data_IF_885710425094
#
_entry.id   IF_885710425094
#
_cell.length_a   1.000
_cell.length_b   1.000
_cell.length_c   1.000
_cell.angle_alpha   90.00
_cell.angle_beta   90.00
_cell.angle_gamma   90.00
#
_symmetry.space_group_name_H-M   'P 1'
#
loop_
_entity.id
_entity.type
_entity.pdbx_description
1 polymer ?
#
# COMPACT_ATOMS: atom_id res chain seq x y z
N UNK A 1 23.16 -0.43 2.87
CA UNK A 1 22.65 -0.06 1.51
C UNK A 1 21.18 0.57 1.88
N UNK A 2 20.83 1.45 2.13
CA UNK A 2 19.11 1.90 2.12
C UNK A 2 18.14 1.23 1.35
N UNK A 3 17.32 0.74 1.67
CA UNK A 3 16.67 0.00 1.25
C UNK A 3 15.24 0.93 0.69
N UNK A 4 14.69 0.76 -0.52
CA UNK A 4 13.43 1.97 -0.87
C UNK A 4 12.63 1.88 -1.37
N UNK A 5 10.79 2.04 -1.68
CA UNK A 5 10.20 1.73 -2.75
C UNK A 5 9.51 2.23 -2.92
N UNK A 6 8.83 2.59 -4.30
CA UNK A 6 8.04 3.73 -4.60
C UNK A 6 6.40 3.85 -4.19
N UNK A 7 6.27 4.82 -4.06
CA UNK A 7 4.29 4.39 -4.53
C UNK A 7 3.82 3.92 -4.83
N UNK A 8 4.16 4.03 -6.35
CA UNK A 8 3.52 2.88 -6.68
C UNK A 8 3.72 0.84 -6.68
N UNK A 9 4.42 0.57 -5.92
CA UNK A 9 5.31 -0.32 -5.32
C UNK A 9 4.64 -1.03 -4.20
N UNK A 10 4.18 0.34 -3.20
CA UNK A 10 3.57 -0.15 -2.20
C UNK A 10 1.71 0.05 -2.51
N UNK A 11 1.63 1.01 -3.40
CA UNK A 11 -0.32 0.30 -4.13
C UNK A 11 0.29 -1.39 -4.92
N UNK A 12 1.06 -1.16 -5.36
CA UNK A 12 0.90 -3.16 -6.34
C UNK A 12 0.76 -4.05 -5.00
N UNK A 13 1.41 -3.35 -3.89
CA UNK A 13 1.80 -4.33 -3.01
C UNK A 13 0.32 -4.45 -1.64
N UNK A 14 -0.64 -3.57 -2.25
CA UNK A 14 -2.21 -3.20 -1.18
C UNK A 14 -1.81 -2.22 -0.05
N UNK A 15 -0.96 -1.75 0.25
CA UNK A 15 -0.62 -0.62 0.70
C UNK A 15 -0.93 0.72 0.31
N UNK A 16 -2.21 1.44 0.47
CA UNK A 16 -2.64 1.99 0.33
C UNK A 16 -2.37 3.71 1.55
N UNK A 17 -2.27 4.80 0.71
CA UNK A 17 -1.72 5.76 1.73
C UNK A 17 -3.34 6.14 1.87
N UNK A 18 -2.95 6.85 3.13
CA UNK A 18 -4.15 7.59 4.20
C UNK A 18 -3.76 9.05 3.60
N UNK A 19 -5.29 9.88 3.52
CA UNK A 19 -5.36 11.47 3.23
C UNK A 19 -4.00 12.12 3.61
N UNK A 20 -4.23 11.90 5.20
CA UNK A 20 -2.74 12.35 5.96
C UNK A 20 -1.30 12.07 5.78
N UNK A 21 -1.00 10.62 5.24
CA UNK A 21 -0.34 10.60 4.70
C UNK A 21 0.43 10.98 3.56
N UNK A 22 -0.07 11.25 2.61
CA UNK A 22 -0.10 11.41 1.56
C UNK A 22 -0.23 13.30 1.16
N UNK A 23 -1.06 13.97 2.41
CA UNK A 23 -0.59 15.61 2.60
C UNK A 23 0.68 15.36 3.03
N UNK A 24 1.52 14.73 3.94
CA UNK A 24 3.29 15.00 4.61
C UNK A 24 3.80 14.63 3.65
N UNK A 25 3.92 13.67 2.93
CA UNK A 25 4.86 13.44 1.42
C UNK A 25 4.67 14.22 0.78
N UNK A 26 3.56 15.04 0.04
CA UNK A 26 3.57 16.05 -0.85
C UNK A 26 4.14 17.36 -0.06
N UNK A 27 3.95 17.74 1.45
CA UNK A 27 4.41 18.96 2.30
C UNK A 27 5.70 18.88 2.51
N UNK A 28 6.69 17.70 2.85
CA UNK A 28 8.18 16.92 2.63
C UNK A 28 8.52 17.55 0.95
N UNK A 29 8.05 17.31 -0.14
CA UNK A 29 8.70 17.41 -1.79
C UNK A 29 8.68 19.16 -1.49
N UNK A 30 7.28 19.43 -1.28
CA UNK A 30 7.57 21.15 -1.31
C UNK A 30 8.40 21.28 -0.52
N UNK A 31 8.67 21.37 0.47
CA UNK A 31 9.71 21.63 1.62
C UNK A 31 11.54 21.76 0.88
N UNK A 32 11.87 20.24 0.18
CA UNK A 32 12.79 19.86 -0.32
C UNK A 32 12.92 21.11 -1.18
N UNK A 33 11.98 20.94 -2.24
CA UNK A 33 11.70 22.12 -3.26
C UNK A 33 12.44 23.23 -2.63
N UNK A 34 11.64 23.93 -1.81
CA UNK A 34 12.24 24.97 -1.18
C UNK A 34 13.17 25.31 -1.08
N UNK A 35 13.77 24.22 -0.46
CA UNK A 35 15.75 24.32 0.40
C UNK A 35 16.29 23.95 -0.71
N UNK A 36 15.93 24.41 -1.98
CA UNK A 36 16.86 23.85 -3.26
C UNK A 36 17.32 22.67 -3.26
N UNK A 37 16.92 21.49 -2.78
CA UNK A 37 17.28 20.15 -2.72
C UNK A 37 16.52 19.52 -3.99
N UNK A 38 15.45 20.18 -4.42
CA UNK A 38 14.55 19.12 -5.52
C UNK A 38 14.78 20.58 -6.93
N UNK A 39 14.94 20.56 -8.07
CA UNK A 39 15.02 21.56 -8.99
C UNK A 39 12.63 21.93 -9.09
N UNK A 40 12.34 20.60 -9.12
CA UNK A 40 10.78 21.27 -9.28
C UNK A 40 10.23 20.04 -8.17
N UNK A 41 9.12 19.90 -9.04
CA UNK A 41 7.78 19.31 -8.21
C UNK A 41 7.96 17.90 -8.82
N UNK A 42 8.07 16.48 -8.45
CA UNK A 42 8.00 14.86 -8.86
C UNK A 42 6.91 14.65 -9.39
N UNK A 43 6.53 13.35 -10.35
CA UNK A 43 5.89 12.98 -10.16
C UNK A 43 5.33 11.88 -8.91
N UNK A 44 4.51 11.03 -8.48
CA UNK A 44 4.48 10.12 -8.20
C UNK A 44 4.91 8.87 -8.44
N UNK A 45 5.36 8.73 -9.60
CA UNK A 45 5.87 7.63 -10.12
C UNK A 45 7.54 7.82 -9.62
N UNK A 46 8.11 8.41 -9.27
CA UNK A 46 9.77 8.97 -8.90
C UNK A 46 10.23 9.16 -7.77
N UNK A 47 8.95 9.26 -6.91
CA UNK A 47 8.49 8.97 -5.37
C UNK A 47 9.21 7.69 -5.04
N UNK A 48 9.38 7.69 -3.72
CA UNK A 48 10.77 6.62 -2.88
C UNK A 48 10.18 7.03 -1.34
N UNK A 49 10.21 6.25 -0.63
CA UNK A 49 10.18 5.95 0.29
C UNK A 49 11.12 5.02 1.18
N UNK A 50 12.12 5.80 1.65
CA UNK A 50 13.10 4.94 2.58
C UNK A 50 13.01 3.90 3.79
N UNK A 51 13.36 2.97 4.18
CA UNK A 51 13.87 2.42 5.34
C UNK A 51 13.82 2.87 6.79
N UNK A 52 14.52 4.09 6.32
CA UNK A 52 14.96 4.99 7.49
C UNK A 52 14.04 6.13 7.14
N UNK A 53 13.39 5.82 6.80
CA UNK A 53 11.77 6.85 7.16
C UNK A 53 11.93 8.35 6.13
N UNK A 54 12.60 8.38 4.90
CA UNK A 54 12.98 9.33 3.83
C UNK A 54 11.75 9.08 3.33
N UNK A 55 11.86 10.48 2.39
CA UNK A 55 11.21 10.91 0.84
C UNK A 55 11.83 11.47 0.31
N UNK A 56 12.19 10.65 -0.77
CA UNK A 56 13.20 11.12 -1.76
C UNK A 56 12.57 11.08 -3.49
N UNK A 57 13.27 11.74 -4.12
CA UNK A 57 13.08 11.60 -5.65
C UNK A 57 13.80 11.15 -6.23
N UNK A 58 13.28 10.09 -6.76
CA UNK A 58 14.91 9.05 -8.13
C UNK A 58 14.03 9.45 -9.40
N UNK A 59 14.78 9.43 -10.10
CA UNK A 59 14.35 9.80 -11.79
C UNK A 59 14.53 11.57 -11.73
N UNK A 60 13.95 11.52 -13.40
CA UNK A 60 13.99 13.07 -13.93
C UNK A 60 12.96 13.53 -12.94
N UNK A 61 13.26 14.78 -12.35
CA UNK A 61 12.20 15.98 -12.26
C UNK A 61 11.98 16.75 -12.65
N UNK A 62 10.46 17.59 -13.62
CA UNK A 62 10.77 18.31 -14.49
C UNK A 62 10.41 19.52 -13.66
N UNK A 63 11.42 20.65 -13.98
CA UNK A 63 10.88 21.62 -13.19
C UNK A 63 9.93 22.79 -13.81
N UNK A 64 9.97 22.54 -15.21
CA UNK A 64 8.93 23.02 -16.03
C UNK A 64 7.36 23.46 -15.53
N UNK A 65 6.41 24.42 -15.69
CA UNK A 65 5.29 24.77 -15.08
C UNK A 65 4.84 25.37 -13.67
N UNK A 66 3.69 25.36 -13.44
CA UNK A 66 3.60 26.42 -12.33
C UNK A 66 3.76 25.25 -11.02
N UNK A 67 4.45 25.63 -9.97
CA UNK A 67 4.73 24.92 -9.02
C UNK A 67 3.76 24.42 -8.20
N UNK A 68 2.82 24.71 -7.78
CA UNK A 68 1.31 24.62 -7.27
C UNK A 68 0.58 23.95 -8.03
N UNK A 69 0.35 24.18 -8.87
CA UNK A 69 -0.51 22.91 -9.74
C UNK A 69 0.42 21.79 -9.74
N UNK A 70 1.41 21.57 -10.38
CA UNK A 70 2.09 20.64 -10.03
C UNK A 70 2.34 19.50 -8.90
N UNK A 71 2.34 20.26 -7.51
CA UNK A 71 2.33 19.43 -6.04
C UNK A 71 0.77 19.40 -5.74
N UNK A 72 -0.08 20.21 -6.51
CA UNK A 72 -1.70 19.73 -6.28
C UNK A 72 -1.85 18.30 -7.23
N UNK A 73 -1.35 18.37 -8.31
CA UNK A 73 -1.35 17.09 -9.28
C UNK A 73 -0.45 16.19 -8.41
N UNK A 74 0.27 15.89 -8.11
CA UNK A 74 0.67 15.12 -7.17
C UNK A 74 -0.09 14.63 -5.83
N UNK A 75 -0.63 15.57 -5.42
CA UNK A 75 -1.26 15.08 -4.00
C UNK A 75 -2.53 14.53 -4.60
N UNK A 76 -3.29 15.04 -5.81
CA UNK A 76 -4.46 14.47 -6.16
C UNK A 76 -3.83 12.75 -6.61
N UNK A 77 -2.78 12.07 -7.46
CA UNK A 77 -2.01 11.09 -7.61
C UNK A 77 -2.30 10.30 -6.07
N UNK A 78 -1.75 10.97 -5.31
CA UNK A 78 -1.74 9.78 -4.07
C UNK A 78 -2.79 9.82 -2.95
N UNK A 79 -4.02 10.65 -3.65
CA UNK A 79 -5.01 10.80 -3.17
C UNK A 79 -6.10 9.00 -3.53
N UNK A 80 -6.64 8.78 -2.33
CA UNK A 80 -7.73 7.27 -2.95
C UNK A 80 -8.79 7.73 -3.67
N UNK A 81 -9.79 7.35 -3.79
CA UNK A 81 -10.56 7.88 -5.03
C UNK A 81 -11.57 8.05 -4.37
N UNK A 82 -12.57 9.11 -5.20
CA UNK A 82 -13.79 9.78 -4.26
C UNK A 82 -14.80 8.60 -3.30
N UNK A 83 -15.08 7.91 -4.11
CA UNK A 83 -15.96 6.77 -3.26
C UNK A 83 -15.54 5.72 -2.75
N UNK A 84 -13.82 6.01 -1.96
CA UNK A 84 -13.30 5.28 -1.05
C UNK A 84 -14.09 4.67 -0.09
N UNK A 85 -13.64 3.67 1.00
CA UNK A 85 -14.63 3.92 2.52
C UNK A 85 -14.39 4.60 3.04
N UNK A 86 -15.04 4.91 4.55
CA UNK A 86 -14.83 5.88 5.37
C UNK A 86 -13.28 6.10 5.37
N UNK A 87 -12.55 5.25 5.91
CA UNK A 87 -11.51 4.86 6.90
C UNK A 87 -10.05 5.67 5.87
N UNK A 88 -10.18 5.97 4.55
CA UNK A 88 -9.50 6.26 3.59
C UNK A 88 -9.96 7.10 2.71
N UNK A 89 -11.49 7.53 3.25
CA UNK A 89 -12.06 9.02 2.73
C UNK A 89 -11.11 10.81 3.04
N UNK A 90 -10.48 11.30 1.51
CA UNK A 90 -10.29 12.32 1.96
C UNK A 90 -10.79 13.11 2.67
N UNK A 91 -11.25 14.10 4.06
CA UNK A 91 -11.59 15.10 3.97
C UNK A 91 -12.10 16.26 3.16
N UNK A 92 -12.94 16.57 3.30
CA UNK A 92 -13.64 17.32 1.93
C UNK A 92 -12.97 18.67 1.85
N UNK A 93 -12.29 19.64 3.12
CA UNK A 93 -11.73 20.59 2.67
C UNK A 93 -9.92 20.15 2.27
N UNK A 94 -9.85 19.34 2.10
CA UNK A 94 -8.27 18.85 1.64
C UNK A 94 -8.63 18.70 -0.04
N UNK A 95 -9.51 18.29 -0.28
CA UNK A 95 -10.32 18.29 -1.60
C UNK A 95 -10.55 19.48 -2.49
N UNK A 96 -11.27 21.15 -1.59
CA UNK A 96 -11.42 22.07 -2.09
C UNK A 96 -10.04 22.34 -1.99
N UNK A 97 -9.02 22.04 -1.25
CA UNK A 97 -7.29 22.66 -1.32
C UNK A 97 -6.64 22.45 -2.99
N UNK A 98 -7.13 21.00 -3.05
CA UNK A 98 -6.81 20.57 -4.50
C UNK A 98 -7.11 20.70 -5.57
N UNK A 99 -8.77 21.48 -5.68
CA UNK A 99 -9.58 21.81 -6.60
C UNK A 99 -9.33 23.21 -7.10
N UNK A 100 -9.05 24.19 -5.73
CA UNK A 100 -8.77 25.57 -5.60
C UNK A 100 -7.29 25.89 -6.56
N UNK A 101 -6.24 24.94 -6.22
CA UNK A 101 -4.86 24.74 -6.69
C UNK A 101 -5.00 24.49 -8.17
N UNK A 102 -5.54 23.37 -8.58
CA UNK A 102 -5.75 23.40 -10.02
C UNK A 102 -6.81 24.03 -10.65
N UNK A 103 -7.67 25.41 -10.40
CA UNK A 103 -8.31 25.98 -10.91
C UNK A 103 -9.69 25.87 -10.98
N UNK A 104 -10.32 24.87 -10.59
CA UNK A 104 -11.48 24.02 -10.49
C UNK A 104 -12.56 25.07 -10.23
N UNK A 105 -11.91 25.49 -9.16
CA UNK A 105 -12.80 26.35 -8.36
C UNK A 105 -13.10 27.87 -8.70
N UNK A 106 -13.98 28.53 -9.08
CA UNK A 106 -13.90 30.32 -8.71
C UNK A 106 -13.82 30.75 -7.94
N UNK A 107 -12.24 30.74 -7.60
CA UNK A 107 -11.62 31.06 -5.85
C UNK A 107 -9.94 31.72 -6.65
N UNK A 108 -9.72 33.10 -6.08
CA UNK A 108 -8.24 33.31 -6.07
C UNK A 108 -7.31 32.19 -5.93
N UNK A 109 -6.53 32.16 -6.61
CA UNK A 109 -5.30 30.78 -6.70
C UNK A 109 -4.24 30.95 -5.67
N UNK A 110 -3.91 29.85 -5.59
CA UNK A 110 -2.92 30.16 -4.08
C UNK A 110 -1.71 30.52 -4.89
N UNK A 111 -1.05 32.02 -3.94
CA UNK A 111 0.40 33.16 -4.32
C UNK A 111 1.42 32.18 -4.63
N UNK A 112 1.70 31.27 -3.86
CA UNK A 112 2.58 31.03 -3.90
C UNK A 112 2.88 29.49 -3.42
N UNK A 113 4.12 28.58 -3.77
CA UNK A 113 3.90 27.06 -3.59
C UNK A 113 4.02 26.81 -1.49
N UNK A 114 4.90 28.22 -1.17
CA UNK A 114 4.34 27.41 0.19
C UNK A 114 3.26 28.40 0.82
N UNK A 115 2.38 28.98 0.27
CA UNK A 115 0.67 28.96 0.60
C UNK A 115 -0.02 28.09 0.49
N UNK A 116 0.16 27.17 -0.61
CA UNK A 116 -0.76 26.09 -0.81
C UNK A 116 -0.15 25.11 -0.13
N UNK A 117 1.47 24.98 0.37
CA UNK A 117 1.31 23.24 1.32
C UNK A 117 1.45 24.14 2.94
N UNK A 118 1.27 25.39 3.15
CA UNK A 118 0.48 25.85 4.53
C UNK A 118 -0.76 25.20 4.79
N UNK A 119 -1.66 25.28 3.46
CA UNK A 119 -3.07 24.45 3.49
C UNK A 119 -3.02 23.30 3.66
N UNK A 120 -2.12 22.62 2.82
CA UNK A 120 -2.03 21.13 2.71
C UNK A 120 -1.70 20.48 3.87
N UNK A 121 -0.41 21.35 4.87
CA UNK A 121 -0.24 21.03 5.96
C UNK A 121 -1.22 20.46 7.19
N UNK A 122 -2.45 21.49 7.26
CA UNK A 122 -3.33 20.95 8.35
C UNK A 122 -4.10 19.78 8.00
N UNK A 123 -4.11 19.18 7.17
CA UNK A 123 -4.19 17.57 7.29
C UNK A 123 -3.19 16.71 7.64
N UNK A 124 -1.73 17.02 7.03
CA UNK A 124 -0.33 16.09 7.27
C UNK A 124 -0.66 15.35 8.33
N UNK A 125 0.01 14.15 8.88
CA UNK A 125 0.51 13.25 9.56
C UNK A 125 1.32 14.51 10.08
N UNK A 126 1.84 14.41 11.75
CA UNK A 126 2.67 15.05 12.24
C UNK A 126 4.06 14.68 12.54
N UNK A 127 4.52 13.24 12.01
CA UNK A 127 5.44 12.40 12.08
C UNK A 127 5.84 12.02 10.70
N UNK A 128 6.07 12.22 10.10
CA UNK A 128 6.88 11.69 8.71
C UNK A 128 7.33 10.92 8.10
N UNK A 129 8.56 11.22 9.48
CA UNK A 129 9.49 9.94 9.62
C UNK A 129 9.05 8.02 10.08
N UNK A 130 8.30 8.52 11.46
CA UNK A 130 7.64 7.54 11.68
C UNK A 130 6.76 6.74 10.73
N UNK A 131 5.89 7.45 10.09
CA UNK A 131 5.11 7.15 9.28
C UNK A 131 5.55 6.79 8.09
N UNK A 132 6.42 7.07 7.45
CA UNK A 132 7.48 6.29 6.17
C UNK A 132 7.81 5.31 6.44
N UNK A 133 8.39 5.06 7.87
CA UNK A 133 8.99 3.34 8.43
C UNK A 133 7.51 2.50 8.33
N UNK A 134 6.01 2.91 9.31
CA UNK A 134 5.70 2.21 8.82
C UNK A 134 5.02 1.64 7.29
N UNK A 135 4.99 2.70 6.83
CA UNK A 135 4.66 2.47 4.93
C UNK A 135 5.34 1.27 4.49
N UNK A 136 6.66 1.42 4.68
CA UNK A 136 7.68 0.80 4.29
C UNK A 136 7.78 -0.71 4.91
N UNK A 137 7.59 -0.87 6.48
CA UNK A 137 7.25 -1.97 6.76
C UNK A 137 6.17 -2.76 6.40
N UNK A 138 4.93 -2.07 6.27
CA UNK A 138 3.86 -2.68 6.08
C UNK A 138 3.98 -3.22 4.56
N UNK A 139 4.98 -2.42 3.57
CA UNK A 139 5.23 -3.40 2.08
C UNK A 139 6.38 -4.62 2.02
N UNK A 140 7.03 -4.51 3.02
CA UNK A 140 7.60 -5.47 3.20
C UNK A 140 6.97 -6.78 3.73
N UNK A 141 5.93 -6.43 4.98
CA UNK A 141 5.49 -7.46 5.34
C UNK A 141 4.04 -7.91 4.66
N UNK A 142 3.61 -7.24 3.46
CA UNK A 142 2.36 -7.38 2.40
C UNK A 142 3.13 -8.49 1.17
N UNK A 143 4.69 -8.48 1.32
CA UNK A 143 5.78 -9.08 0.25
C UNK A 143 6.21 -10.98 1.10
N UNK A 144 6.02 -10.60 2.21
CA UNK A 144 6.47 -11.91 2.32
C UNK A 144 5.13 -13.03 2.32
N UNK A 145 5.67 -14.03 1.87
CA UNK A 145 4.37 -15.77 1.65
C UNK A 145 3.88 -15.58 3.50
N UNK A 146 2.60 -15.61 2.97
CA UNK A 146 2.41 -16.08 4.49
C UNK A 146 2.51 -17.16 4.99
N UNK A 147 3.48 -17.23 5.97
CA UNK A 147 4.11 -18.47 6.65
C UNK A 147 3.29 -19.42 6.76
N UNK A 148 2.26 -20.27 6.46
CA UNK A 148 1.32 -21.64 7.06
C UNK A 148 1.95 -22.06 8.18
N UNK A 149 0.88 -21.59 9.12
CA UNK A 149 0.81 -22.17 10.45
C UNK A 149 0.90 -23.90 10.62
N UNK A 150 1.57 -24.41 9.97
CA UNK A 150 1.42 -25.87 9.61
C UNK A 150 2.38 -26.86 8.80
N UNK A 151 3.65 -26.67 9.06
CA UNK A 151 4.35 -27.64 8.95
C UNK A 151 5.38 -27.71 9.75
N UNK A 152 5.26 -27.82 11.20
CA UNK A 152 6.00 -28.99 12.45
C UNK A 152 5.28 -29.99 11.83
N UNK A 153 6.01 -30.98 11.01
CA UNK A 153 5.40 -32.52 10.86
C UNK A 153 6.98 -32.89 11.40
N UNK A 154 6.71 -33.70 12.49
CA UNK A 154 7.55 -34.40 13.88
C UNK A 154 8.20 -35.34 12.51
N UNK A 155 9.67 -35.19 12.86
CA UNK A 155 10.15 -36.42 12.51
C UNK A 155 9.32 -37.52 13.34
N UNK A 156 8.51 -38.90 12.55
CA UNK A 156 8.16 -39.78 13.12
C UNK A 156 8.57 -40.47 11.60
N UNK A 157 9.48 -41.74 12.40
CA UNK A 157 10.12 -42.71 11.66
C UNK A 157 9.24 -43.07 10.75
N UNK A 158 9.55 -44.40 9.58
CA UNK A 158 8.94 -45.40 8.84
C UNK A 158 8.23 -46.47 9.53
N UNK A 159 7.05 -46.61 9.34
CA UNK A 159 6.54 -47.84 9.39
C UNK A 159 5.98 -48.26 8.29
N UNK A 160 6.80 -49.23 7.81
CA UNK A 160 6.43 -50.21 6.48
C UNK A 160 5.64 -50.98 7.45
N UNK A 161 4.28 -51.20 6.30
CA UNK A 161 2.69 -52.23 6.82
C UNK A 161 3.29 -53.49 6.15
N UNK A 162 3.87 -54.38 7.24
CA UNK A 162 4.12 -55.55 7.04
C UNK A 162 2.88 -56.81 6.36
N UNK A 163 2.53 -57.49 5.41
CA UNK A 163 2.18 -57.89 4.70
C UNK A 163 1.25 -59.32 5.65
N UNK A 164 -0.01 -59.19 6.06
CA UNK A 164 -0.88 -60.29 6.97
C UNK A 164 -1.00 -61.53 6.01
N UNK A 165 -1.18 -62.34 6.69
CA UNK A 165 -1.12 -63.63 6.09
C UNK A 165 -2.70 -64.22 6.21
N UNK A 166 -3.35 -64.61 4.92
CA UNK A 166 -4.76 -65.41 4.69
C UNK A 166 -5.33 -65.81 6.49
N UNK A 167 -6.25 -65.73 6.89
CA UNK A 167 -7.14 -67.15 7.43
C UNK A 167 -8.44 -67.29 6.60
N UNK A 168 -9.06 -68.53 7.27
CA UNK A 168 -9.72 -69.74 6.49
C UNK A 168 -11.09 -69.49 6.53
N UNK A 169 -11.95 -69.81 5.00
CA UNK A 169 -13.58 -69.91 5.00
C UNK A 169 -14.20 -70.95 5.93
N UNK A 170 -14.99 -70.19 6.64
CA UNK A 170 -16.54 -71.66 6.99
C UNK A 170 -17.43 -70.80 6.44
N UNK A 171 -18.04 -72.07 5.52
CA UNK A 171 -19.22 -72.32 4.81
C UNK A 171 -20.41 -72.31 5.82
N UNK A 172 -21.41 -71.46 6.00
CA UNK A 172 -22.75 -72.09 6.66
C UNK A 172 -23.83 -71.91 5.29
N UNK A 173 -24.07 -72.98 5.08
CA UNK A 173 -25.43 -73.57 4.04
C UNK A 173 -26.52 -73.56 4.54
N UNK A 174 -27.60 -73.21 4.90
CA UNK A 174 -28.83 -73.30 4.98
C UNK A 174 -29.81 -72.04 4.28
N UNK A 175 -30.78 -72.08 3.23
CA UNK A 175 -31.45 -73.40 2.78
C UNK A 175 -32.66 -73.12 3.34
N UNK A 176 -33.34 -72.19 2.44
CA UNK A 176 -35.08 -72.07 2.55
C UNK A 176 -35.57 -71.64 0.58
N UNK A 177 -35.74 -72.31 0.29
CA UNK A 177 -37.10 -71.90 -0.97
C UNK A 177 -38.16 -71.36 -0.64
N UNK A 178 -38.52 -70.54 -2.07
CA UNK A 178 -40.13 -70.44 -2.21
C UNK A 178 -40.32 -69.37 -3.88
N UNK A 179 -40.70 -70.07 -4.39
CA UNK A 179 -41.54 -69.12 -5.98
C UNK A 179 -42.07 -67.97 -5.85
N UNK A 180 -42.60 -67.70 -6.95
CA UNK A 180 -43.50 -66.37 -7.64
C UNK A 180 -43.22 -65.25 -7.08
N UNK A 181 -43.32 -64.11 -8.12
CA UNK A 181 -44.01 -63.52 -9.53
C UNK A 181 -43.25 -63.24 -10.74
#
# INVERSE_FOLDING_TARGET
MSQRVSLNELAHAGVRLRPAEAAAIVSEICRQRSEGRLRGIPSAHVVRITDEGRVIAEGPVNADGPAVARAAHLLEDLMPPIDAPPELRAPGGLRLVIARALGVLDLPPYPSLESFCAAVNRFATPDLPATARELFAAWVAARQPIAEPGASGRNEEALVPAPMPLLPVRNANTGLTISDV
#
